data_IF_218524564242
#
_entry.id   IF_218524564242
#
_cell.length_a   1.000
_cell.length_b   1.000
_cell.length_c   1.000
_cell.angle_alpha   90.00
_cell.angle_beta   90.00
_cell.angle_gamma   90.00
#
_symmetry.space_group_name_H-M   'P 1'
#
loop_
_entity.id
_entity.type
_entity.pdbx_description
1 polymer ?
#
# COMPACT_ATOMS: atom_id res chain seq x y z
N UNK A 1 -31.26 17.52 83.52
CA UNK A 1 -32.27 16.66 82.89
C UNK A 1 -32.20 16.06 81.59
N UNK A 2 -32.77 14.98 81.68
CA UNK A 2 -32.60 13.56 80.74
C UNK A 2 -33.00 14.19 78.82
N UNK A 3 -32.55 13.63 78.31
CA UNK A 3 -33.33 12.59 77.68
C UNK A 3 -31.97 12.28 75.86
N UNK A 4 -32.14 11.78 75.54
CA UNK A 4 -31.47 11.14 74.16
C UNK A 4 -31.75 11.21 73.05
N UNK A 5 -31.59 11.31 71.87
CA UNK A 5 -31.44 9.98 70.70
C UNK A 5 -30.90 10.34 69.81
N UNK A 6 -30.29 9.59 68.90
CA UNK A 6 -29.30 9.76 67.81
C UNK A 6 -30.35 10.05 66.41
N UNK A 7 -29.73 9.62 65.19
CA UNK A 7 -29.04 10.56 64.11
C UNK A 7 -29.88 11.49 62.91
N UNK A 8 -29.35 12.12 62.67
CA UNK A 8 -29.90 12.42 61.07
C UNK A 8 -29.25 12.08 60.05
N UNK A 9 -29.78 11.50 59.17
CA UNK A 9 -29.05 10.97 57.69
C UNK A 9 -28.87 12.55 56.68
N UNK A 10 -27.72 13.20 56.70
CA UNK A 10 -27.45 14.40 55.83
C UNK A 10 -26.34 14.25 55.35
N UNK A 11 -26.27 13.22 54.42
CA UNK A 11 -25.10 12.79 53.75
C UNK A 11 -25.46 12.21 51.88
N UNK A 12 -26.46 12.53 51.32
CA UNK A 12 -26.98 12.51 50.23
C UNK A 12 -27.44 13.62 49.16
N UNK A 13 -26.49 14.19 48.83
CA UNK A 13 -26.59 15.41 47.90
C UNK A 13 -25.26 16.32 47.46
N UNK A 14 -24.68 14.89 46.88
CA UNK A 14 -23.63 15.42 46.02
C UNK A 14 -22.74 13.71 45.51
N UNK A 15 -23.84 13.28 44.52
CA UNK A 15 -22.76 12.72 43.27
C UNK A 15 -24.19 12.29 42.40
N UNK A 16 -25.01 13.52 41.65
CA UNK A 16 -25.76 12.91 40.46
C UNK A 16 -24.89 13.79 39.51
N UNK A 17 -24.23 13.92 39.17
CA UNK A 17 -23.43 14.01 37.53
C UNK A 17 -22.82 13.11 37.05
N UNK A 18 -23.31 11.58 37.31
CA UNK A 18 -22.43 10.73 36.06
C UNK A 18 -23.32 10.47 35.26
N UNK A 19 -21.70 10.48 34.33
CA UNK A 19 -21.92 10.83 32.96
C UNK A 19 -22.99 10.29 31.89
N UNK A 20 -23.96 10.64 31.43
CA UNK A 20 -24.73 10.14 29.83
C UNK A 20 -23.42 9.61 28.93
N UNK A 21 -22.63 8.79 29.20
CA UNK A 21 -22.06 8.22 27.92
C UNK A 21 -23.35 7.81 26.82
N UNK A 22 -23.16 8.73 25.92
CA UNK A 22 -23.63 8.32 24.92
C UNK A 22 -23.36 7.93 24.43
N UNK A 23 -24.15 6.10 24.44
CA UNK A 23 -24.25 4.84 23.72
C UNK A 23 -23.62 4.98 22.66
N UNK A 24 -22.89 5.12 21.66
CA UNK A 24 -23.06 5.32 20.09
C UNK A 24 -23.15 3.28 19.88
N UNK A 25 -24.31 3.18 19.88
CA UNK A 25 -24.72 1.97 19.36
C UNK A 25 -25.17 2.65 17.90
N UNK A 26 -23.93 2.75 17.13
CA UNK A 26 -23.52 2.76 15.57
C UNK A 26 -23.86 1.17 15.25
N UNK A 27 -25.30 0.80 14.52
CA UNK A 27 -25.69 -0.03 14.26
C UNK A 27 -24.49 -0.62 13.19
N UNK A 28 -24.45 -1.69 13.47
CA UNK A 28 -23.18 -2.56 12.57
C UNK A 28 -23.89 -2.10 10.98
N UNK A 29 -23.06 -1.39 10.21
CA UNK A 29 -23.36 -1.27 8.84
C UNK A 29 -23.63 -2.86 8.27
N UNK A 30 -24.08 -3.42 8.10
CA UNK A 30 -24.35 -4.44 7.46
C UNK A 30 -23.91 -4.29 5.82
N UNK A 31 -23.15 -5.55 5.59
CA UNK A 31 -22.58 -5.12 3.81
C UNK A 31 -24.08 -4.28 3.17
N UNK A 32 -22.94 -3.15 2.77
CA UNK A 32 -23.93 -2.27 2.12
C UNK A 32 -23.50 -3.24 0.85
N UNK A 33 -24.35 -3.02 0.24
CA UNK A 33 -24.84 -3.92 -0.84
C UNK A 33 -24.66 -2.79 -2.03
N UNK A 34 -23.76 -2.91 -2.74
CA UNK A 34 -23.91 -2.26 -3.78
C UNK A 34 -24.99 -2.32 -4.91
N UNK A 35 -25.37 -1.23 -5.26
CA UNK A 35 -26.31 -1.09 -6.43
C UNK A 35 -25.55 -2.08 -7.39
N UNK A 36 -25.85 -2.91 -8.12
CA UNK A 36 -25.12 -4.07 -8.95
C UNK A 36 -24.86 -3.37 -10.43
N UNK A 37 -25.33 -2.04 -10.84
CA UNK A 37 -25.46 -1.36 -12.24
C UNK A 37 -24.17 -0.12 -11.99
N UNK A 38 -23.77 0.44 -11.09
CA UNK A 38 -22.79 1.34 -11.15
C UNK A 38 -21.25 0.89 -9.89
N UNK A 39 -20.43 0.44 -10.78
CA UNK A 39 -19.00 0.17 -10.21
C UNK A 39 -18.48 1.51 -9.16
N UNK A 40 -18.34 0.40 -8.07
CA UNK A 40 -18.81 1.04 -7.09
C UNK A 40 -16.87 1.74 -6.70
N UNK A 41 -17.15 2.72 -6.19
CA UNK A 41 -15.57 3.60 -5.71
C UNK A 41 -15.24 2.22 -5.07
N UNK A 42 -13.67 1.76 -5.22
CA UNK A 42 -12.81 0.87 -4.60
C UNK A 42 -12.60 -0.44 -5.46
N UNK A 43 -13.58 -0.96 -6.51
CA UNK A 43 -13.46 -1.81 -7.26
C UNK A 43 -12.54 -2.18 -7.76
N UNK A 44 -11.51 -0.99 -7.98
CA UNK A 44 -10.27 -0.58 -9.05
C UNK A 44 -9.54 0.10 -8.27
N UNK A 45 -8.40 -0.60 -8.24
CA UNK A 45 -6.76 0.20 -7.78
C UNK A 45 -5.91 0.02 -8.77
N UNK A 46 -5.52 1.43 -9.45
CA UNK A 46 -4.56 1.29 -10.22
C UNK A 46 -2.99 1.44 -10.23
N UNK A 47 -1.92 1.05 -9.95
CA UNK A 47 -0.95 1.33 -9.63
C UNK A 47 0.05 1.64 -10.48
N UNK A 48 0.46 2.93 -10.26
CA UNK A 48 1.66 3.17 -11.52
C UNK A 48 2.98 3.60 -11.09
N UNK A 49 4.10 3.07 -11.81
CA UNK A 49 5.42 3.26 -11.45
C UNK A 49 6.18 3.73 -12.31
N UNK A 50 6.74 4.77 -11.22
CA UNK A 50 7.71 5.50 -12.32
C UNK A 50 9.30 4.64 -13.31
N UNK A 51 9.23 4.64 -14.60
CA UNK A 51 10.24 3.94 -15.33
C UNK A 51 11.81 3.93 -14.80
N UNK A 52 12.13 4.61 -14.15
CA UNK A 52 13.45 4.85 -14.23
C UNK A 52 13.29 5.34 -13.01
N UNK A 53 12.87 6.01 -11.78
CA UNK A 53 13.34 5.96 -10.30
C UNK A 53 12.71 4.69 -9.26
N UNK A 54 11.80 4.21 -9.97
CA UNK A 54 10.76 3.08 -9.46
C UNK A 54 10.13 3.46 -8.60
N UNK A 55 9.46 4.84 -8.01
CA UNK A 55 8.38 5.24 -6.83
C UNK A 55 6.82 4.62 -7.74
N UNK A 56 6.59 4.38 -6.81
CA UNK A 56 4.55 3.83 -6.93
C UNK A 56 3.81 5.16 -6.39
N UNK A 57 2.19 5.10 -7.15
CA UNK A 57 1.29 5.86 -6.63
C UNK A 57 0.42 4.89 -6.99
N UNK A 58 -0.48 4.91 -5.99
CA UNK A 58 -1.73 4.58 -5.78
C UNK A 58 -2.92 5.10 -6.07
N UNK A 59 -3.88 4.71 -7.08
CA UNK A 59 -5.10 5.10 -7.20
C UNK A 59 -6.46 4.41 -7.71
N UNK A 60 -7.60 5.22 -7.57
CA UNK A 60 -8.67 4.63 -7.81
C UNK A 60 -9.23 4.32 -9.39
N UNK A 61 -8.35 5.66 -10.05
CA UNK A 61 -8.66 6.10 -11.46
C UNK A 61 -7.98 5.30 -12.25
N UNK A 62 -8.06 4.94 -13.58
CA UNK A 62 -7.37 4.72 -14.52
C UNK A 62 -6.55 5.41 -15.22
N UNK A 63 -6.71 7.00 -14.77
CA UNK A 63 -5.74 8.31 -15.17
C UNK A 63 -4.92 8.50 -13.82
N UNK A 64 -3.84 8.94 -13.98
CA UNK A 64 -3.14 9.70 -12.94
C UNK A 64 -3.12 11.37 -12.19
N UNK A 65 -4.00 11.14 -11.28
CA UNK A 65 -4.09 12.77 -11.12
C UNK A 65 -2.68 12.82 -10.42
N UNK A 66 -2.03 14.45 -11.26
CA UNK A 66 -1.45 14.93 -11.08
C UNK A 66 -1.29 15.30 -9.22
N UNK A 67 -1.96 16.06 -9.31
CA UNK A 67 -2.13 16.49 -7.39
C UNK A 67 -2.38 15.41 -6.27
N UNK A 68 -2.98 14.59 -6.45
CA UNK A 68 -3.24 13.41 -5.56
C UNK A 68 -2.13 12.01 -5.86
N UNK A 69 -1.28 12.09 -6.74
CA UNK A 69 -0.44 11.32 -7.04
C UNK A 69 0.88 12.00 -6.65
N UNK A 70 1.15 13.09 -6.55
CA UNK A 70 2.47 13.93 -5.88
C UNK A 70 2.40 14.23 -4.77
N UNK A 71 1.50 14.08 -4.28
CA UNK A 71 0.82 13.77 -2.49
C UNK A 71 1.85 12.51 -1.61
N UNK A 72 1.68 11.59 -2.58
CA UNK A 72 1.64 10.23 -2.30
C UNK A 72 3.82 10.19 -2.30
N UNK A 73 4.47 10.90 -2.56
CA UNK A 73 5.75 11.16 -2.58
C UNK A 73 6.29 11.61 -1.92
N UNK A 74 7.19 11.09 -0.68
CA UNK A 74 7.43 12.24 0.26
C UNK A 74 8.94 12.62 -0.54
N UNK A 75 9.35 13.08 0.26
CA UNK A 75 11.13 14.50 0.27
C UNK A 75 11.94 13.52 0.27
N UNK A 76 12.74 12.65 -0.13
CA UNK A 76 13.78 11.83 -0.04
C UNK A 76 15.45 12.47 -0.14
N UNK A 77 15.24 14.00 -0.37
CA UNK A 77 16.59 14.47 -0.78
C UNK A 77 16.34 15.32 -2.01
N UNK A 78 17.43 16.33 -2.53
CA UNK A 78 17.63 17.34 -3.48
C UNK A 78 17.51 16.37 -4.65
N UNK A 79 16.33 16.73 -5.38
CA UNK A 79 16.05 15.91 -6.79
C UNK A 79 15.60 14.97 -6.98
N UNK A 80 14.87 13.90 -5.54
CA UNK A 80 14.20 12.86 -5.67
C UNK A 80 12.77 13.14 -5.78
N UNK A 81 12.46 14.28 -5.65
CA UNK A 81 10.77 14.33 -5.68
C UNK A 81 10.59 15.31 -7.15
N UNK A 82 9.75 14.65 -8.42
CA UNK A 82 9.69 15.47 -9.53
C UNK A 82 8.83 16.89 -8.79
N UNK A 83 8.61 17.73 -9.99
CA UNK A 83 8.02 19.26 -9.86
C UNK A 83 6.61 18.88 -10.13
N UNK A 84 6.76 17.68 -11.34
CA UNK A 84 5.15 17.60 -12.11
C UNK A 84 5.42 16.08 -12.43
N UNK A 85 4.27 15.48 -12.11
CA UNK A 85 4.02 13.88 -13.04
C UNK A 85 4.18 14.13 -14.50
N UNK A 86 5.11 13.80 -14.82
CA UNK A 86 5.15 14.04 -16.92
C UNK A 86 4.43 12.39 -17.19
N UNK A 87 3.64 12.70 -18.15
CA UNK A 87 2.97 11.30 -19.12
C UNK A 87 4.10 10.20 -19.35
N UNK A 88 5.34 10.94 -20.11
CA UNK A 88 6.42 9.52 -20.05
C UNK A 88 7.36 9.12 -19.15
N UNK A 89 6.96 9.33 -18.03
CA UNK A 89 7.72 8.44 -16.90
C UNK A 89 6.43 7.96 -15.92
N UNK A 90 5.54 7.63 -16.41
CA UNK A 90 4.34 7.35 -15.60
C UNK A 90 3.69 6.22 -16.12
N UNK A 91 3.86 4.78 -15.99
CA UNK A 91 2.90 4.26 -16.57
C UNK A 91 2.27 3.02 -15.51
N UNK A 92 1.03 2.59 -15.73
CA UNK A 92 0.39 1.57 -15.14
C UNK A 92 1.63 0.23 -15.22
N UNK A 93 1.75 0.38 -13.63
CA UNK A 93 1.95 -1.38 -13.16
C UNK A 93 1.22 -2.14 -13.61
N UNK A 94 -0.32 -2.38 -12.58
CA UNK A 94 -0.67 -2.86 -12.21
C UNK A 94 -2.20 -1.97 -12.22
N UNK A 95 -3.06 -3.48 -12.56
CA UNK A 95 -4.72 -2.87 -11.98
C UNK A 95 -5.06 -4.32 -11.19
N UNK A 96 -5.59 -3.81 -10.50
CA UNK A 96 -6.70 -4.47 -8.96
C UNK A 96 -7.58 -5.07 -9.52
N UNK A 97 -8.27 -5.76 -9.32
CA UNK A 97 -9.84 -5.47 -9.69
C UNK A 97 -10.59 -6.37 -8.61
N UNK A 98 -11.71 -5.99 -8.08
CA UNK A 98 -12.27 -7.02 -7.15
C UNK A 98 -13.42 -7.15 -7.61
N UNK A 99 -14.55 -8.10 -7.38
CA UNK A 99 -15.72 -8.51 -8.11
C UNK A 99 -16.92 -7.04 -7.69
N UNK A 100 -17.80 -7.04 -8.77
CA UNK A 100 -19.05 -6.03 -8.62
C UNK A 100 -19.05 -6.26 -7.07
N UNK A 101 -20.16 -5.30 -6.61
CA UNK A 101 -20.07 -4.40 -5.27
C UNK A 101 -19.07 -5.05 -4.11
N UNK A 102 -17.78 -4.89 -4.48
CA UNK A 102 -16.81 -5.39 -3.61
C UNK A 102 -15.96 -4.40 -2.90
N UNK A 103 -16.35 -2.73 -3.43
CA UNK A 103 -15.39 -1.76 -2.92
C UNK A 103 -15.01 -0.91 -1.96
N UNK A 104 -16.32 -1.95 -0.93
CA UNK A 104 -15.72 -1.64 0.87
C UNK A 104 -14.17 -2.16 0.74
N UNK A 105 -14.36 -3.74 0.00
CA UNK A 105 -12.74 -4.58 0.33
C UNK A 105 -11.73 -3.34 -0.29
N UNK A 106 -11.58 -3.24 -1.25
CA UNK A 106 -10.65 -2.85 -2.46
C UNK A 106 -10.16 -1.41 -1.11
N UNK A 107 -10.84 -0.56 -0.79
CA UNK A 107 -10.56 0.54 -0.16
C UNK A 107 -9.92 0.14 1.09
N UNK A 108 -10.13 -0.81 1.67
CA UNK A 108 -9.43 -1.58 2.95
C UNK A 108 -8.21 -2.07 2.38
N UNK A 109 -7.88 -2.62 1.01
CA UNK A 109 -6.32 -2.74 0.23
C UNK A 109 -5.63 -1.38 0.18
N UNK A 110 -6.57 -0.57 -0.71
CA UNK A 110 -5.92 0.60 -0.77
C UNK A 110 -5.36 1.61 0.22
N UNK A 111 -6.05 1.31 1.72
CA UNK A 111 -5.11 1.76 2.74
C UNK A 111 -4.19 1.35 3.09
N UNK A 112 -4.22 0.15 3.03
CA UNK A 112 -3.41 -0.85 3.83
C UNK A 112 -2.20 -0.90 2.73
N UNK A 113 -2.27 -0.62 1.42
CA UNK A 113 -1.07 -0.75 0.50
C UNK A 113 -0.20 0.83 1.00
N UNK A 114 -1.15 1.89 1.07
CA UNK A 114 -0.62 3.16 1.19
C UNK A 114 0.30 3.43 2.61
N UNK A 115 -0.25 2.36 3.50
CA UNK A 115 0.21 2.14 4.97
C UNK A 115 1.36 1.72 4.80
N UNK A 116 1.57 0.51 4.12
CA UNK A 116 2.85 -0.05 4.17
C UNK A 116 4.20 0.87 3.48
N UNK A 117 3.11 1.52 1.75
CA UNK A 117 4.64 2.25 0.94
C UNK A 117 5.03 3.29 2.06
N UNK A 118 3.96 4.30 3.14
CA UNK A 118 4.48 4.54 3.96
C UNK A 118 5.71 4.61 4.72
N UNK A 119 5.44 2.90 5.45
CA UNK A 119 6.43 2.39 6.40
C UNK A 119 7.49 2.17 5.74
N UNK A 120 7.40 1.72 4.32
CA UNK A 120 8.79 1.56 3.57
C UNK A 120 9.79 3.00 3.44
N UNK A 121 8.70 4.26 3.34
CA UNK A 121 9.15 5.25 3.20
C UNK A 121 10.48 6.28 4.24
N UNK A 122 9.51 5.54 5.56
CA UNK A 122 9.48 6.57 6.96
C UNK A 122 10.45 5.55 7.87
N UNK A 123 10.14 4.14 8.30
CA UNK A 123 10.49 3.14 9.20
C UNK A 123 11.16 2.07 8.61
N UNK A 124 12.73 2.38 8.12
CA UNK A 124 13.35 1.67 7.83
C UNK A 124 14.55 0.89 8.54
N UNK A 125 15.77 -0.03 8.32
CA UNK A 125 16.42 -0.62 8.99
C UNK A 125 17.56 0.08 8.71
N UNK A 126 18.80 0.08 9.23
CA UNK A 126 20.04 0.01 8.90
C UNK A 126 20.45 -0.74 7.81
N UNK A 127 19.67 -0.98 7.32
CA UNK A 127 19.97 -2.61 5.98
C UNK A 127 20.34 -1.23 4.47
N UNK A 128 19.04 -0.11 5.03
CA UNK A 128 18.90 0.74 3.69
C UNK A 128 20.23 1.82 3.92
N UNK A 129 21.20 1.73 5.16
CA UNK A 129 22.44 2.53 5.38
C UNK A 129 23.25 1.74 4.38
N UNK A 130 23.28 1.02 4.59
CA UNK A 130 24.62 0.44 3.85
C UNK A 130 24.34 -0.42 2.64
N UNK A 131 25.44 -0.18 1.67
CA UNK A 131 25.34 -0.88 0.54
C UNK A 131 25.33 -2.27 0.13
N UNK A 132 24.39 -2.90 -0.74
CA UNK A 132 24.61 -4.51 -0.97
C UNK A 132 25.33 -4.39 -1.66
N UNK A 133 26.32 -6.14 -1.88
CA UNK A 133 27.12 -6.42 -2.79
C UNK A 133 27.44 -5.79 -3.59
N UNK A 134 25.96 -5.88 -4.55
CA UNK A 134 25.98 -6.14 -5.84
C UNK A 134 26.08 -4.42 -6.63
N UNK A 135 25.98 -3.46 -4.99
CA UNK A 135 26.19 -2.43 -5.32
C UNK A 135 27.50 -1.70 -5.23
N UNK A 136 28.60 -2.57 -5.08
CA UNK A 136 29.49 -1.93 -4.76
C UNK A 136 30.55 -1.65 -5.44
N UNK A 137 30.76 -0.47 -5.58
CA UNK A 137 31.89 0.33 -6.33
C UNK A 137 33.44 -0.51 -6.51
N UNK A 138 34.16 -0.38 -7.34
CA UNK A 138 35.42 -0.77 -7.29
C UNK A 138 36.75 0.03 -5.99
N UNK A 139 35.98 1.28 -5.91
CA UNK A 139 36.53 1.79 -4.38
C UNK A 139 35.93 1.39 -3.02
N UNK A 140 34.85 0.85 -3.19
CA UNK A 140 34.35 -0.02 -2.11
C UNK A 140 34.97 -1.37 -1.78
N UNK A 141 35.45 -2.25 -3.03
CA UNK A 141 35.56 -3.60 -2.62
C UNK A 141 37.43 -3.17 -2.74
N UNK A 142 37.72 -2.34 -2.92
CA UNK A 142 39.69 -1.95 -2.15
C UNK A 142 39.37 -1.45 -1.01
N UNK A 143 38.40 -0.80 -0.01
CA UNK A 143 38.68 -0.45 0.82
C UNK A 143 37.83 -1.44 1.90
N UNK A 144 37.44 -2.20 1.61
CA UNK A 144 37.10 -3.47 2.13
C UNK A 144 38.16 -4.63 2.53
N UNK A 145 39.00 -4.54 1.20
CA UNK A 145 40.31 -5.49 1.20
C UNK A 145 41.11 -5.33 2.48
N UNK A 146 41.80 -3.31 2.12
CA UNK A 146 42.27 -2.67 2.73
C UNK A 146 41.79 -2.52 4.68
N UNK A 147 40.48 -2.88 4.89
CA UNK A 147 39.89 -3.08 6.33
C UNK A 147 40.09 -4.10 6.58
N UNK A 148 40.11 -4.99 5.76
CA UNK A 148 39.72 -6.90 6.44
C UNK A 148 41.41 -7.18 6.39
N UNK A 149 42.47 -6.56 5.82
CA UNK A 149 43.67 -6.74 6.37
C UNK A 149 44.02 -6.41 7.28
N UNK A 150 43.68 -5.56 7.63
CA UNK A 150 43.48 -5.11 9.36
C UNK A 150 42.82 -5.39 10.19
N UNK A 151 41.85 -6.50 10.41
CA UNK A 151 41.03 -7.41 10.56
C UNK A 151 39.53 -6.94 11.10
N UNK A 152 39.24 -5.91 10.63
CA UNK A 152 38.12 -5.09 10.29
C UNK A 152 36.98 -5.66 9.75
N UNK A 153 35.54 -5.88 9.44
CA UNK A 153 34.70 -6.21 8.97
C UNK A 153 33.96 -4.73 8.55
N UNK A 154 34.35 -4.38 7.49
CA UNK A 154 33.72 -3.08 6.66
C UNK A 154 32.54 -3.31 6.26
N UNK A 155 31.89 -2.47 6.09
CA UNK A 155 30.49 -2.35 5.11
C UNK A 155 30.56 -1.11 4.52
N UNK A 156 30.40 -0.82 3.32
CA UNK A 156 30.41 0.28 2.41
C UNK A 156 28.74 1.19 3.16
N UNK A 157 29.22 2.52 3.87
CA UNK A 157 27.71 3.26 3.66
C UNK A 157 27.45 4.19 2.57
N UNK A 158 26.15 4.12 2.14
CA UNK A 158 25.32 5.03 1.05
C UNK A 158 25.44 6.77 1.70
N UNK A 159 26.11 7.35 0.62
CA UNK A 159 25.39 8.78 0.99
C UNK A 159 24.19 8.94 1.15
N UNK A 160 23.94 10.45 1.77
CA UNK A 160 22.40 10.98 1.87
C UNK A 160 21.46 11.02 -0.06
N UNK A 161 22.12 11.04 -1.04
CA UNK A 161 21.66 10.98 -2.14
C UNK A 161 21.45 9.38 -2.44
N UNK A 162 22.83 8.28 -2.95
CA UNK A 162 22.41 7.31 -3.14
C UNK A 162 21.19 6.41 -2.08
N UNK A 163 21.05 6.86 -0.85
CA UNK A 163 20.31 6.53 0.01
C UNK A 163 18.72 6.65 -0.11
N UNK A 164 18.67 8.19 -0.60
CA UNK A 164 17.57 8.99 -1.28
C UNK A 164 17.25 8.30 -2.69
N UNK A 165 17.80 7.96 -3.51
CA UNK A 165 17.47 6.77 -4.45
C UNK A 165 17.38 5.56 -4.27
N UNK A 166 17.77 5.05 -3.49
CA UNK A 166 16.67 3.76 -2.82
C UNK A 166 15.86 3.78 -1.99
N UNK A 167 15.51 4.71 -1.63
CA UNK A 167 14.13 4.87 -0.86
C UNK A 167 12.85 4.92 -1.81
N UNK A 168 13.80 5.68 -3.13
CA UNK A 168 12.65 6.11 -3.86
C UNK A 168 12.60 4.87 -4.90
N UNK A 169 12.86 3.97 -4.89
CA UNK A 169 12.62 2.83 -5.41
C UNK A 169 12.08 1.32 -4.93
N UNK A 170 10.45 1.78 -5.07
CA UNK A 170 9.63 0.88 -4.31
C UNK A 170 8.67 0.52 -4.60
N UNK A 171 9.15 -0.13 -5.88
CA UNK A 171 8.57 -1.02 -7.12
C UNK A 171 7.93 -2.54 -6.45
N UNK A 172 9.30 -2.84 -6.19
CA UNK A 172 9.63 -4.29 -5.82
C UNK A 172 8.69 -4.66 -4.35
N UNK A 173 9.00 -3.82 -3.22
CA UNK A 173 8.43 -3.25 -2.02
C UNK A 173 6.47 -3.47 -2.34
N UNK A 174 6.61 -2.34 -3.24
CA UNK A 174 5.04 -2.51 -3.55
C UNK A 174 3.90 -3.57 -4.13
N UNK A 175 4.91 -4.55 -4.79
CA UNK A 175 4.63 -5.82 -5.02
C UNK A 175 4.56 -6.75 -4.25
N UNK A 176 5.56 -7.08 -3.45
CA UNK A 176 5.37 -7.81 -2.18
C UNK A 176 4.24 -6.94 -1.29
N UNK A 177 4.57 -6.34 -1.34
CA UNK A 177 3.37 -5.58 -0.03
C UNK A 177 1.73 -6.00 -0.97
N UNK A 178 1.65 -6.32 -2.33
CA UNK A 178 0.21 -6.52 -2.84
C UNK A 178 -0.09 -7.72 -2.71
N UNK A 179 0.73 -8.38 -2.55
CA UNK A 179 0.63 -10.38 -2.18
C UNK A 179 0.13 -10.31 -0.75
N UNK A 180 1.37 -9.35 0.15
CA UNK A 180 1.04 -9.70 1.66
C UNK A 180 -0.83 -8.99 1.61
N UNK A 181 -1.16 -8.01 1.40
CA UNK A 181 -2.39 -7.57 1.43
C UNK A 181 -3.13 -8.32 0.92
N UNK A 182 -3.44 -8.98 -0.53
CA UNK A 182 -4.16 -9.84 -1.02
C UNK A 182 -4.10 -11.05 -0.55
N UNK A 183 -3.37 -11.55 0.12
CA UNK A 183 -3.29 -13.01 1.30
C UNK A 183 -4.01 -12.47 2.90
N UNK A 184 -4.64 -11.69 2.96
CA UNK A 184 -5.31 -11.03 4.11
C UNK A 184 -4.62 -10.50 5.32
N UNK A 185 -2.95 -10.13 4.97
CA UNK A 185 -2.42 -9.82 5.97
C UNK A 185 -2.76 -8.56 5.88
N UNK A 186 -2.34 -7.49 7.35
CA UNK A 186 -2.86 -6.57 8.26
C UNK A 186 -4.07 -6.77 9.25
N UNK A 187 -3.51 -5.84 10.16
CA UNK A 187 -4.95 -5.93 11.17
C UNK A 187 -5.99 -5.04 10.63
N UNK A 188 -7.68 -5.72 10.75
CA UNK A 188 -8.18 -4.89 9.88
C UNK A 188 -8.76 -5.27 8.48
N UNK A 189 -7.69 -6.54 8.21
CA UNK A 189 -7.97 -6.20 5.87
C UNK A 189 -9.60 -6.83 6.02
N UNK A 190 -10.19 -6.41 5.25
CA UNK A 190 -11.58 -6.84 4.62
C UNK A 190 -11.58 -7.92 3.90
N UNK A 191 -10.34 -8.43 2.80
CA UNK A 191 -9.73 -9.03 2.13
C UNK A 191 -10.51 -10.76 2.90
N UNK A 192 -10.25 -10.71 4.06
CA UNK A 192 -10.35 -12.28 5.11
C UNK A 192 -11.79 -11.72 5.17
N UNK A 193 -12.79 -12.78 4.88
CA UNK A 193 -13.92 -12.82 5.05
C UNK A 193 -14.43 -13.72 5.98
N UNK A 194 -13.66 -14.97 6.75
CA UNK A 194 -13.92 -15.79 7.68
C UNK A 194 -12.74 -16.45 7.99
N UNK A 195 -12.47 -16.56 9.12
CA UNK A 195 -10.74 -17.21 9.44
C UNK A 195 -12.08 -18.77 10.60
N UNK A 196 -11.44 -19.99 9.54
CA UNK A 196 -12.09 -21.09 10.21
C UNK A 196 -10.66 -21.24 11.19
N UNK A 197 -11.89 -22.28 12.70
CA UNK A 197 -10.59 -22.60 13.91
C UNK A 197 -9.39 -23.58 13.39
N UNK A 198 -9.23 -23.70 12.46
CA UNK A 198 -8.33 -24.97 11.70
C UNK A 198 -6.93 -23.45 11.09
N UNK A 199 -7.14 -22.46 11.20
CA UNK A 199 -6.70 -21.54 10.36
C UNK A 199 -6.77 -21.64 8.98
N UNK A 200 -7.02 -22.25 8.28
CA UNK A 200 -8.18 -22.11 6.98
C UNK A 200 -8.56 -20.11 6.63
N UNK A 201 -7.92 -19.61 5.61
CA UNK A 201 -8.95 -18.11 5.87
C UNK A 201 -9.64 -18.57 4.42
N UNK A 202 -10.60 -17.95 4.45
CA UNK A 202 -11.57 -17.45 3.40
C UNK A 202 -11.26 -16.29 2.98
N UNK A 203 -10.82 -16.26 1.85
CA UNK A 203 -10.05 -14.54 0.74
C UNK A 203 -11.16 -14.32 -0.11
N UNK A 204 -11.44 -13.07 -0.45
CA UNK A 204 -12.16 -12.41 -1.32
C UNK A 204 -11.34 -12.86 -2.77
N UNK A 205 -11.91 -13.12 -3.92
CA UNK A 205 -10.96 -13.65 -5.12
C UNK A 205 -10.87 -12.13 -5.88
N UNK A 206 -9.95 -12.13 -6.16
CA UNK A 206 -9.23 -10.81 -6.70
C UNK A 206 -8.46 -10.91 -8.45
N UNK A 207 -8.75 -10.33 -8.99
CA UNK A 207 -7.70 -10.31 -10.55
C UNK A 207 -6.71 -9.31 -10.48
N UNK A 208 -5.40 -9.56 -10.82
CA UNK A 208 -4.56 -8.33 -11.39
C UNK A 208 -4.00 -8.68 -12.26
N UNK A 209 -3.89 -7.44 -13.40
CA UNK A 209 -3.83 -7.26 -14.52
C UNK A 209 -2.27 -6.13 -14.54
N UNK A 210 -1.43 -7.19 -15.22
CA UNK A 210 -0.35 -6.68 -14.95
C UNK A 210 -0.11 -6.26 -16.39
N UNK A 211 0.99 -4.87 -16.41
CA UNK A 211 1.82 -4.57 -17.60
C UNK A 211 3.18 -5.31 -17.97
N UNK A 212 4.00 -6.40 -16.72
CA UNK A 212 4.59 -6.68 -18.05
C UNK A 212 4.64 -8.26 -16.77
N UNK A 213 4.36 -9.55 -17.13
CA UNK A 213 4.51 -10.52 -16.04
C UNK A 213 5.55 -10.88 -15.42
N UNK A 214 6.86 -10.77 -15.58
CA UNK A 214 8.20 -10.67 -14.74
C UNK A 214 7.58 -10.17 -13.62
N UNK A 215 6.95 -8.63 -13.34
CA UNK A 215 7.11 -8.23 -11.99
C UNK A 215 5.92 -8.84 -11.04
N UNK A 216 5.06 -10.22 -11.51
CA UNK A 216 4.59 -10.54 -10.55
C UNK A 216 5.82 -11.86 -9.81
N UNK A 217 6.96 -11.64 -9.95
CA UNK A 217 7.98 -12.90 -9.31
C UNK A 217 8.73 -11.85 -8.73
N UNK A 218 8.09 -10.65 -8.34
CA UNK A 218 8.94 -9.90 -7.18
C UNK A 218 8.25 -10.44 -5.73
N UNK A 219 7.34 -10.82 -6.16
CA UNK A 219 6.38 -11.08 -4.26
C UNK A 219 6.93 -12.53 -4.79
N UNK A 220 7.27 -13.74 -3.81
CA UNK A 220 7.72 -14.71 -3.24
C UNK A 220 7.11 -15.69 -3.62
N UNK A 221 5.88 -15.34 -2.91
CA UNK A 221 4.22 -15.98 -3.39
C UNK A 221 3.06 -15.46 -3.27
N UNK A 222 2.03 -16.34 -3.81
CA UNK A 222 0.62 -15.42 -4.28
C UNK A 222 -0.11 -16.53 -3.69
N UNK A 223 -1.52 -15.41 -3.00
CA UNK A 223 -2.08 -16.39 -2.15
C UNK A 223 -3.49 -17.19 -3.48
N UNK A 224 -4.21 -18.60 -3.20
CA UNK A 224 -5.11 -18.89 -4.10
C UNK A 224 -5.99 -18.40 -4.69
N UNK A 225 -6.31 -17.28 -4.01
CA UNK A 225 -7.68 -16.22 -4.63
C UNK A 225 -7.34 -15.40 -5.48
N UNK A 226 -5.90 -14.79 -5.75
CA UNK A 226 -5.52 -14.13 -6.54
C UNK A 226 -5.30 -14.49 -7.96
N UNK A 227 -5.79 -14.09 -9.37
CA UNK A 227 -5.69 -14.59 -10.50
C UNK A 227 -4.89 -13.29 -11.29
N UNK A 228 -4.15 -13.95 -12.28
CA UNK A 228 -3.40 -13.14 -12.95
C UNK A 228 -3.19 -12.69 -14.18
N UNK A 229 -3.64 -11.60 -14.65
CA UNK A 229 -3.97 -11.55 -16.14
C UNK A 229 -2.70 -10.20 -16.73
N UNK A 230 -2.76 -10.26 -18.07
CA UNK A 230 -2.04 -9.30 -18.23
C UNK A 230 -2.67 -8.20 -18.92
N UNK A 231 -2.45 -6.89 -19.15
CA UNK A 231 -3.33 -5.99 -19.60
C UNK A 231 -3.52 -6.02 -21.50
N UNK A 232 -4.65 -6.16 -22.06
CA UNK A 232 -5.07 -6.36 -23.49
C UNK A 232 -4.01 -5.47 -24.01
N UNK A 233 -3.93 -4.06 -23.87
CA UNK A 233 -2.87 -3.82 -24.68
C UNK A 233 -1.97 -3.11 -24.21
N UNK A 234 -0.75 -3.47 -24.45
CA UNK A 234 0.76 -3.35 -23.34
C UNK A 234 0.56 -1.86 -23.69
N UNK A 235 0.43 -1.41 -22.26
CA UNK A 235 0.43 0.21 -22.01
C UNK A 235 1.89 1.12 -22.41
N UNK A 236 2.51 0.08 -22.73
CA UNK A 236 3.93 0.78 -23.75
C UNK A 236 3.92 1.28 -24.91
N UNK A 237 2.79 1.86 -25.54
CA UNK A 237 2.92 2.16 -26.45
C UNK A 237 3.02 4.11 -26.71
N UNK A 238 3.77 4.24 -26.60
CA UNK A 238 4.88 5.94 -26.89
C UNK A 238 3.95 6.48 -28.37
N UNK A 239 2.72 6.06 -28.44
CA UNK A 239 2.50 6.74 -29.56
C UNK A 239 0.51 6.68 -29.82
N UNK A 240 0.39 7.80 -30.35
CA UNK A 240 -0.85 7.76 -30.37
C UNK A 240 -2.31 6.84 -30.33
N UNK A 241 -3.40 6.87 -29.43
CA UNK A 241 -4.32 5.78 -29.48
C UNK A 241 -4.96 5.38 -30.74
N UNK A 242 -4.51 3.56 -30.74
CA UNK A 242 -4.72 3.18 -32.40
C UNK A 242 -6.21 3.52 -32.17
N UNK A 243 -7.10 4.20 -33.19
CA UNK A 243 -8.33 4.50 -33.30
C UNK A 243 -8.73 3.25 -33.82
N UNK A 244 -10.00 3.25 -33.20
CA UNK A 244 -10.48 1.44 -33.48
C UNK A 244 -10.77 1.69 -35.25
N UNK A 245 -10.21 0.30 -35.99
CA UNK A 245 -10.32 0.41 -37.52
C UNK A 245 -12.31 -0.32 -36.87
N UNK A 246 -12.78 0.72 -37.69
CA UNK A 246 -14.34 0.25 -37.48
C UNK A 246 -14.03 -0.87 -38.86
N UNK A 247 -14.65 -1.71 -38.73
CA UNK A 247 -14.66 -3.08 -39.71
C UNK A 247 -15.36 -2.83 -41.02
N UNK A 248 -15.41 -1.59 -42.07
CA UNK A 248 -16.64 -1.95 -42.58
C UNK A 248 -17.22 -3.03 -43.45
N UNK A 249 -18.56 -2.98 -42.73
CA UNK A 249 -19.38 -4.54 -43.35
C UNK A 249 -19.81 -4.58 -45.35
N UNK A 250 -18.99 -5.25 -45.23
CA UNK A 250 -19.12 -5.66 -47.12
C UNK A 250 -20.53 -5.96 -46.97
#
# INVERSE_FOLDING_TARGET
MNSASRPGQGQLLGLLRSGVRFAHTGRPRGAAAGSNDAESHGENIWVFAHRRSEQVIYSFTKQLDGFHGLKQLPFNGKKTKPAKLRKDYWSPLAHIRFQPGQGSVGRSVFQKLRELKHLHEVAWTDELRHKRPEQYTSQDKKKIAEEKEKGFDYQPIRSKQERGIALNAQKQNAIADMASVLAGEGRGNKVLTAEAEGGEKELVDVTISWANDQDKKYAESWSSNVTHSLFEAPTYTSGEPEKPVTKAAA
#
